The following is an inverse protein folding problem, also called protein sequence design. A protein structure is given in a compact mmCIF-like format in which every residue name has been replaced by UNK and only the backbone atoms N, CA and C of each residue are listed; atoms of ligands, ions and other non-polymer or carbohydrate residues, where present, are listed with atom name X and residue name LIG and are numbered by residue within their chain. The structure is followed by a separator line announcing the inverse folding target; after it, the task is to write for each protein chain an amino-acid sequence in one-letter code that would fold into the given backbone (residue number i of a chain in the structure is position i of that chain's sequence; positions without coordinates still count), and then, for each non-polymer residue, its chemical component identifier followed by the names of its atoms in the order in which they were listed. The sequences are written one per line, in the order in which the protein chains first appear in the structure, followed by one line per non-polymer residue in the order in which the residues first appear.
data_IF_620436318119
#
_entry.id   IF_620436318119
#
_cell.length_a   1.000
_cell.length_b   1.000
_cell.length_c   1.000
_cell.angle_alpha   90.00
_cell.angle_beta   90.00
_cell.angle_gamma   90.00
#
_symmetry.space_group_name_H-M   'P 1'
#
loop_
_entity.id
_entity.type
_entity.pdbx_description
1 polymer ?
#
# COMPACT_ATOMS: atom_id res chain seq x y z
N UNK A 1 11.14 8.08 60.96
CA UNK A 1 12.33 8.49 61.04
C UNK A 1 13.44 7.41 60.84
N UNK A 2 13.73 7.18 59.60
CA UNK A 2 14.01 7.90 58.41
C UNK A 2 13.94 6.50 57.64
N UNK A 3 13.54 7.16 55.76
CA UNK A 3 13.19 6.21 55.04
C UNK A 3 14.77 6.10 54.63
N UNK A 4 15.35 5.06 53.69
CA UNK A 4 16.40 5.27 53.12
C UNK A 4 15.87 4.64 51.49
N UNK A 5 16.12 5.80 50.70
CA UNK A 5 15.84 5.96 49.19
C UNK A 5 17.52 5.68 48.57
N UNK A 6 17.31 4.35 48.00
CA UNK A 6 18.95 3.89 47.21
C UNK A 6 18.70 4.70 46.02
N UNK A 7 19.46 5.50 45.27
CA UNK A 7 19.30 6.01 44.20
C UNK A 7 19.85 4.88 43.10
N UNK A 8 18.76 4.47 41.98
CA UNK A 8 18.47 3.64 41.20
C UNK A 8 19.04 4.27 40.30
N UNK A 9 19.85 4.17 39.68
CA UNK A 9 20.13 3.98 38.31
C UNK A 9 19.37 3.61 36.93
N UNK A 10 19.38 4.89 36.33
CA UNK A 10 18.63 4.88 35.13
C UNK A 10 19.31 5.74 34.45
N UNK A 11 20.36 5.30 33.51
CA UNK A 11 21.27 5.84 32.46
C UNK A 11 20.16 5.46 31.42
N UNK A 12 19.26 6.23 30.97
CA UNK A 12 18.82 6.09 29.82
C UNK A 12 19.95 6.05 28.29
N UNK A 13 20.13 5.03 28.12
CA UNK A 13 20.28 4.99 26.81
C UNK A 13 19.58 5.29 25.71
N UNK A 14 19.58 6.55 25.53
CA UNK A 14 18.41 7.00 24.02
C UNK A 14 18.82 6.66 23.03
N UNK A 15 18.75 5.35 22.93
CA UNK A 15 18.94 4.19 21.38
C UNK A 15 18.11 5.62 20.52
N UNK A 16 18.98 6.22 19.88
CA UNK A 16 18.81 7.17 18.89
C UNK A 16 18.14 6.39 17.85
N UNK A 17 16.96 6.58 18.06
CA UNK A 17 15.46 6.61 16.99
C UNK A 17 15.83 7.53 15.83
N UNK A 18 17.03 7.15 14.72
CA UNK A 18 16.86 7.76 13.89
C UNK A 18 15.39 7.43 13.43
N UNK A 19 14.87 8.74 13.35
CA UNK A 19 13.85 8.19 12.09
C UNK A 19 14.16 7.59 10.70
N UNK A 20 14.37 6.56 10.55
CA UNK A 20 14.04 5.76 9.42
C UNK A 20 13.60 7.40 8.35
N UNK A 21 14.50 7.48 7.73
CA UNK A 21 13.89 8.47 6.74
C UNK A 21 12.98 7.36 5.60
N UNK A 22 11.00 8.04 5.73
CA UNK A 22 10.22 7.11 5.45
C UNK A 22 9.91 7.70 4.34
N UNK A 23 10.65 6.41 3.31
CA UNK A 23 9.87 6.37 1.74
C UNK A 23 8.45 6.62 2.35
N UNK A 24 8.08 8.07 1.62
CA UNK A 24 6.75 8.31 1.44
C UNK A 24 5.53 7.10 0.91
N UNK A 25 4.98 6.22 1.40
CA UNK A 25 4.25 4.90 0.99
C UNK A 25 4.03 5.65 -0.06
N UNK A 26 3.82 5.66 -1.60
CA UNK A 26 2.93 6.90 -2.51
C UNK A 26 1.73 5.59 -2.39
N UNK A 27 0.82 6.28 -1.91
CA UNK A 27 -0.45 5.53 -1.87
C UNK A 27 -1.16 6.23 -3.12
N UNK A 28 -1.63 5.24 -4.12
CA UNK A 28 -2.52 5.23 -5.67
C UNK A 28 -3.32 4.68 -5.15
N UNK A 29 -4.99 5.95 -5.49
CA UNK A 29 -6.17 5.51 -4.75
C UNK A 29 -6.59 5.85 -6.46
N UNK A 30 -7.27 4.80 -6.68
CA UNK A 30 -8.21 4.82 -7.82
C UNK A 30 -9.87 4.59 -7.60
N UNK A 31 -10.61 5.42 -8.17
CA UNK A 31 -12.31 5.19 -7.73
C UNK A 31 -12.66 4.09 -8.75
N UNK A 32 -13.72 3.37 -8.16
CA UNK A 32 -14.43 2.58 -8.70
C UNK A 32 -16.34 2.19 -8.32
N UNK A 33 -16.50 3.24 -7.55
CA UNK A 33 -17.83 3.07 -7.60
C UNK A 33 -18.62 3.10 -8.64
N UNK A 34 -17.95 3.63 -10.22
CA UNK A 34 -18.42 3.23 -10.95
C UNK A 34 -19.20 1.83 -11.93
N UNK A 35 -18.02 0.97 -11.05
CA UNK A 35 -17.64 -0.55 -12.16
C UNK A 35 -18.36 -1.70 -10.68
N UNK A 36 -19.20 -2.25 -11.80
CA UNK A 36 -19.47 -3.70 -10.86
C UNK A 36 -18.38 -4.53 -11.03
N UNK A 37 -18.00 -4.84 -9.69
CA UNK A 37 -16.84 -5.96 -9.41
C UNK A 37 -17.56 -7.17 -9.65
N UNK A 38 -18.67 -7.34 -9.70
CA UNK A 38 -18.91 -9.00 -9.85
C UNK A 38 -18.92 -9.06 -11.65
N UNK A 39 -18.59 -8.37 -12.26
CA UNK A 39 -18.74 -8.36 -13.89
C UNK A 39 -16.89 -8.21 -14.30
N UNK A 40 -16.34 -9.00 -15.24
CA UNK A 40 -14.97 -9.59 -15.08
C UNK A 40 -14.95 -8.08 -16.60
N UNK A 41 -15.90 -7.55 -16.83
CA UNK A 41 -15.43 -6.62 -17.71
C UNK A 41 -14.80 -5.39 -17.20
N UNK A 42 -15.89 -5.35 -15.89
CA UNK A 42 -15.45 -3.93 -15.14
C UNK A 42 -14.16 -3.89 -14.15
N UNK A 43 -13.96 -5.46 -13.73
CA UNK A 43 -12.51 -6.05 -13.58
C UNK A 43 -11.08 -5.63 -14.00
N UNK A 44 -11.49 -5.90 -15.26
CA UNK A 44 -10.48 -5.58 -16.48
C UNK A 44 -10.41 -3.87 -16.36
N UNK A 45 -11.56 -3.25 -16.63
CA UNK A 45 -11.46 -1.79 -16.64
C UNK A 45 -10.52 -1.00 -15.54
N UNK A 46 -11.03 -1.71 -14.52
CA UNK A 46 -10.38 -1.56 -12.74
C UNK A 46 -8.71 -1.25 -12.83
N UNK A 47 -8.51 -2.73 -13.21
CA UNK A 47 -7.11 -2.81 -13.57
C UNK A 47 -6.70 -2.40 -14.28
N UNK A 48 -6.99 -2.07 -15.95
CA UNK A 48 -6.14 -0.90 -16.34
C UNK A 48 -5.95 0.60 -16.45
N UNK A 49 -7.42 0.88 -15.34
CA UNK A 49 -6.74 2.21 -14.29
C UNK A 49 -6.32 2.40 -13.29
N UNK A 50 -5.42 0.87 -12.41
CA UNK A 50 -4.87 1.37 -12.04
C UNK A 50 -3.68 0.74 -12.12
N UNK A 51 -3.22 0.12 -13.27
CA UNK A 51 -1.90 0.41 -14.07
C UNK A 51 -1.66 1.59 -15.00
N UNK A 52 -2.64 2.37 -15.41
CA UNK A 52 -2.14 3.83 -15.58
C UNK A 52 -1.82 4.22 -14.48
N UNK A 53 -2.23 4.35 -13.51
CA UNK A 53 -1.46 5.54 -12.25
C UNK A 53 -0.57 4.37 -11.76
N UNK A 54 -0.62 3.32 -11.63
CA UNK A 54 0.59 3.10 -11.01
C UNK A 54 2.05 3.17 -11.96
N UNK A 55 1.51 3.30 -13.12
CA UNK A 55 2.65 3.52 -14.44
C UNK A 55 2.69 5.13 -14.22
N UNK A 56 2.24 6.35 -13.72
CA UNK A 56 2.24 7.06 -13.94
C UNK A 56 3.34 7.43 -12.59
N UNK A 57 2.97 7.21 -11.28
CA UNK A 57 3.58 7.16 -10.16
C UNK A 57 4.77 6.52 -10.24
N UNK A 58 5.21 5.10 -10.54
CA UNK A 58 6.59 4.60 -10.46
C UNK A 58 7.15 5.24 -11.77
N UNK A 59 6.73 6.23 -12.76
CA UNK A 59 7.48 6.81 -13.68
C UNK A 59 8.68 8.03 -13.04
N UNK A 60 7.27 8.42 -11.89
CA UNK A 60 7.70 9.71 -11.20
C UNK A 60 8.17 9.69 -9.96
N UNK A 61 8.41 8.54 -9.27
CA UNK A 61 8.56 8.16 -8.54
C UNK A 61 10.71 8.05 -8.76
N UNK A 62 11.14 6.98 -9.37
CA UNK A 62 11.59 6.01 -9.89
C UNK A 62 12.57 7.37 -10.64
N UNK A 63 13.63 7.16 -9.95
CA UNK A 63 14.80 8.80 -10.42
C UNK A 63 14.83 8.23 -12.03
N UNK A 64 15.17 9.17 -13.29
CA UNK A 64 15.49 9.35 -14.48
C UNK A 64 16.61 8.77 -14.80
N UNK A 65 17.60 8.84 -13.86
CA UNK A 65 18.65 7.76 -14.36
C UNK A 65 18.66 6.03 -13.90
N UNK A 66 17.49 5.77 -13.33
CA UNK A 66 17.14 4.55 -12.84
C UNK A 66 16.78 3.72 -14.07
N UNK A 67 17.41 2.27 -13.68
CA UNK A 67 16.99 1.64 -15.33
C UNK A 67 15.66 1.51 -15.36
N UNK A 68 15.28 0.85 -16.89
CA UNK A 68 13.99 0.37 -17.28
C UNK A 68 13.90 -0.76 -16.13
N UNK A 69 14.24 -1.35 -16.08
CA UNK A 69 14.13 -2.26 -14.85
C UNK A 69 14.02 -2.02 -14.06
N UNK A 70 13.69 -1.35 -13.11
CA UNK A 70 13.49 -0.30 -11.62
C UNK A 70 11.96 -0.21 -11.86
N UNK A 71 11.53 0.56 -13.06
CA UNK A 71 10.02 0.73 -13.23
C UNK A 71 9.59 -0.01 -13.77
N UNK A 72 10.11 -1.40 -14.41
CA UNK A 72 9.21 -2.12 -14.38
C UNK A 72 9.11 -2.89 -12.95
N UNK A 73 10.00 -3.49 -12.17
CA UNK A 73 10.10 -3.89 -11.31
C UNK A 73 8.99 -3.23 -10.08
N UNK A 74 8.85 -1.78 -10.07
CA UNK A 74 8.07 -1.06 -9.29
C UNK A 74 6.32 -1.18 -9.81
N UNK A 75 6.52 -1.33 -11.41
CA UNK A 75 4.95 -1.29 -11.57
C UNK A 75 4.23 -2.80 -11.69
N UNK A 76 5.19 -3.68 -11.67
CA UNK A 76 4.63 -4.88 -11.42
C UNK A 76 4.39 -5.19 -9.86
N UNK A 77 4.99 -4.79 -9.08
CA UNK A 77 5.10 -5.38 -7.15
C UNK A 77 3.49 -4.81 -6.89
N UNK A 78 3.43 -3.45 -7.64
CA UNK A 78 2.16 -2.44 -6.98
C UNK A 78 1.23 -3.68 -7.65
N UNK A 79 1.42 -3.77 -8.74
CA UNK A 79 0.42 -4.58 -9.83
C UNK A 79 -0.32 -5.71 -8.99
N UNK A 80 1.09 -6.68 -8.62
CA UNK A 80 0.34 -7.58 -8.15
C UNK A 80 -0.27 -7.28 -6.12
N UNK A 81 0.07 -6.32 -5.77
CA UNK A 81 -0.33 -5.33 -4.40
C UNK A 81 -2.02 -5.08 -4.90
N UNK A 82 -2.47 -4.50 -5.89
CA UNK A 82 -3.53 -4.24 -6.63
C UNK A 82 -4.31 -5.08 -7.25
N UNK A 83 -3.80 -6.04 -7.58
CA UNK A 83 -4.29 -7.63 -8.07
C UNK A 83 -5.31 -8.66 -6.85
N UNK A 84 -3.97 -8.53 -5.31
CA UNK A 84 -5.07 -8.92 -4.26
C UNK A 84 -5.86 -8.00 -3.61
N UNK A 85 -5.72 -6.80 -4.05
CA UNK A 85 -7.28 -6.08 -3.21
C UNK A 85 -8.28 -5.67 -4.24
N UNK A 86 -7.85 -6.01 -5.38
CA UNK A 86 -9.07 -6.42 -6.22
C UNK A 86 -9.87 -7.48 -5.98
N UNK A 87 -8.91 -8.60 -5.84
CA UNK A 87 -9.58 -9.57 -5.26
C UNK A 87 -10.07 -9.83 -3.90
N UNK A 88 -10.08 -9.51 -2.87
CA UNK A 88 -10.23 -9.41 -2.09
C UNK A 88 -11.74 -8.36 -1.99
N UNK A 89 -11.79 -7.15 -2.57
CA UNK A 89 -13.20 -6.40 -3.35
C UNK A 89 -13.78 -7.25 -3.78
N UNK A 90 -13.62 -8.48 -4.74
CA UNK A 90 -14.68 -9.30 -5.85
C UNK A 90 -15.39 -10.21 -4.80
N UNK A 91 -14.30 -10.81 -3.81
CA UNK A 91 -14.81 -11.54 -2.86
C UNK A 91 -15.78 -10.80 -1.65
N UNK A 92 -16.42 -9.75 -1.33
CA UNK A 92 -16.79 -8.80 -0.50
C UNK A 92 -17.92 -8.90 -1.54
N UNK A 93 -17.61 -8.15 -2.75
CA UNK A 93 -19.16 -7.89 -3.61
C UNK A 93 -19.45 -9.21 -3.83
N UNK A 94 -19.28 -10.49 -3.97
CA UNK A 94 -19.75 -12.00 -4.15
C UNK A 94 -20.53 -12.30 -2.58
N UNK A 95 -19.75 -12.17 -1.98
CA UNK A 95 -20.55 -12.48 -0.47
C UNK A 95 -22.03 -11.78 -0.39
N UNK A 96 -21.86 -10.37 -0.02
CA UNK A 96 -23.09 -9.44 -0.57
C UNK A 96 -23.85 -9.53 -1.47
N UNK A 97 -23.81 -10.01 -2.42
CA UNK A 97 -24.93 -10.54 -2.94
C UNK A 97 -25.60 -11.87 -3.22
N UNK A 98 -24.82 -12.74 -2.22
CA UNK A 98 -26.13 -13.87 -1.34
C UNK A 98 -26.55 -13.45 -0.50
N UNK A 99 -26.19 -12.66 0.91
CA UNK A 99 -27.26 -12.41 1.56
C UNK A 99 -28.64 -11.57 1.48
N UNK A 100 -28.78 -10.84 0.02
CA UNK A 100 -29.88 -10.58 -0.48
C UNK A 100 -30.86 -11.59 -1.64
N UNK A 101 -30.50 -12.81 -1.38
CA UNK A 101 -31.25 -13.75 -2.37
C UNK A 101 -32.00 -15.13 -1.84
#
# INVERSE_FOLDING_TARGET
MRKFIVPALAALATFGIAPAAQAEDTEVRVDFSDLDLAQSSDVSELRARVLTEVSAACNDEVPSFASRLQVRSCIRDAMEEADAQIDAQRSIASASTAELG
#
